data_IF_536202299035
#
_entry.id   IF_536202299035
#
_cell.length_a   1.000
_cell.length_b   1.000
_cell.length_c   1.000
_cell.angle_alpha   90.00
_cell.angle_beta   90.00
_cell.angle_gamma   90.00
#
_symmetry.space_group_name_H-M   'P 1'
#
loop_
_entity.id
_entity.type
_entity.pdbx_description
1 polymer ?
#
# COMPACT_ATOMS: atom_id res chain seq x y z
N UNK A 1 2.82 0.54 24.56
CA UNK A 1 2.35 0.62 23.49
C UNK A 1 0.84 0.32 22.90
N UNK A 2 0.30 1.07 21.64
CA UNK A 2 -0.93 0.80 21.33
C UNK A 2 -0.76 0.47 19.86
N UNK A 3 -1.65 -0.31 19.41
CA UNK A 3 -2.15 -0.90 17.95
C UNK A 3 -3.34 -0.33 17.79
N UNK A 4 -3.75 -1.38 16.69
CA UNK A 4 -5.29 -0.99 15.78
C UNK A 4 -5.39 -2.61 16.05
N UNK A 5 -6.86 -3.15 16.21
CA UNK A 5 -7.14 -4.61 16.12
C UNK A 5 -7.58 -5.03 14.62
N UNK A 6 -6.72 -5.59 14.40
CA UNK A 6 -6.89 -6.07 13.15
C UNK A 6 -8.23 -6.68 12.48
N UNK A 7 -8.89 -6.95 13.69
CA UNK A 7 -10.09 -8.22 13.26
C UNK A 7 -11.41 -6.83 12.88
N UNK A 8 -11.07 -5.96 13.41
CA UNK A 8 -12.07 -4.62 13.33
C UNK A 8 -11.08 -3.35 12.07
N UNK A 9 -10.31 -4.20 11.64
CA UNK A 9 -9.79 -3.74 10.02
C UNK A 9 -10.57 -3.93 9.21
N UNK A 10 -11.39 -3.00 7.84
CA UNK A 10 -11.86 -3.25 6.60
C UNK A 10 -11.05 -2.95 5.64
N UNK A 11 -11.00 -3.28 4.54
CA UNK A 11 -10.52 -2.79 3.42
C UNK A 11 -11.64 -1.42 2.89
N UNK A 12 -10.86 -0.38 2.82
CA UNK A 12 -11.01 1.28 2.54
C UNK A 12 -10.68 1.69 3.91
N UNK A 13 -10.63 1.26 5.09
CA UNK A 13 -10.38 2.07 6.33
C UNK A 13 -9.20 2.79 6.40
N UNK A 14 -9.20 3.96 6.93
CA UNK A 14 -8.17 5.28 7.12
C UNK A 14 -7.29 4.88 8.27
N UNK A 15 -6.36 4.72 8.82
CA UNK A 15 -5.80 4.82 9.85
C UNK A 15 -4.55 5.74 9.83
N UNK A 16 -4.96 6.77 11.09
CA UNK A 16 -4.41 7.94 11.25
C UNK A 16 -3.45 7.43 12.10
N UNK A 17 -2.44 8.04 12.12
CA UNK A 17 -1.14 8.03 13.43
C UNK A 17 -0.37 9.48 13.78
N UNK A 18 0.07 9.22 14.56
CA UNK A 18 1.21 10.17 15.19
C UNK A 18 2.60 9.85 15.07
N UNK A 19 3.43 10.00 13.91
CA UNK A 19 5.10 10.06 13.74
C UNK A 19 5.82 10.70 15.08
N UNK A 20 6.34 10.20 15.55
CA UNK A 20 7.23 11.38 16.65
C UNK A 20 8.84 11.44 15.66
N UNK A 21 8.31 11.27 14.27
CA UNK A 21 9.76 11.99 13.61
C UNK A 21 9.84 13.63 13.94
N UNK A 22 11.05 13.95 13.28
CA UNK A 22 11.36 15.44 13.00
C UNK A 22 10.07 16.11 12.44
N UNK A 23 10.10 15.59 11.01
CA UNK A 23 9.53 15.79 10.12
C UNK A 23 7.95 15.51 10.50
N UNK A 24 7.31 14.73 11.71
CA UNK A 24 6.14 14.54 11.99
C UNK A 24 5.54 15.72 12.62
N UNK A 25 6.87 15.95 14.04
CA UNK A 25 6.49 17.38 14.70
C UNK A 25 6.28 18.92 13.76
N UNK A 26 7.26 19.28 12.93
CA UNK A 26 7.03 19.56 11.54
C UNK A 26 5.48 19.95 10.84
N UNK A 27 5.19 18.60 10.77
CA UNK A 27 3.74 18.37 10.05
C UNK A 27 2.48 18.96 10.93
N UNK A 28 2.45 18.44 11.97
CA UNK A 28 1.83 18.67 13.20
C UNK A 28 1.27 20.19 13.77
N UNK A 29 3.06 20.67 13.87
CA UNK A 29 2.34 22.29 13.88
C UNK A 29 2.17 23.25 13.13
N UNK A 30 2.64 22.67 11.79
CA UNK A 30 1.73 23.34 10.43
C UNK A 30 0.22 23.14 10.42
N UNK A 31 0.08 21.69 10.67
CA UNK A 31 -1.22 21.49 10.38
C UNK A 31 -2.70 21.84 11.42
N UNK A 32 -1.82 21.99 12.72
CA UNK A 32 -2.89 22.40 14.28
C UNK A 32 -3.41 20.66 14.37
N UNK A 33 -3.04 19.69 14.06
CA UNK A 33 -4.18 18.95 14.62
C UNK A 33 -3.03 17.35 14.93
N UNK A 34 -3.75 16.39 15.77
CA UNK A 34 -2.52 15.18 16.62
C UNK A 34 -2.11 14.48 15.47
N UNK A 35 -2.42 14.37 14.38
CA UNK A 35 -2.20 13.21 13.42
C UNK A 35 -1.50 13.62 12.36
N UNK A 36 -0.31 12.63 11.82
CA UNK A 36 0.90 12.98 11.23
C UNK A 36 0.93 12.68 9.81
N UNK A 37 0.22 11.50 9.77
CA UNK A 37 0.39 11.28 8.66
C UNK A 37 -0.97 9.67 8.85
N UNK A 38 -1.06 9.16 7.24
CA UNK A 38 -2.48 8.61 7.13
C UNK A 38 -1.85 7.21 6.24
N UNK A 39 -2.55 6.41 6.37
CA UNK A 39 -2.18 5.14 5.66
C UNK A 39 -3.85 4.19 4.90
N UNK A 40 -4.14 3.91 3.95
CA UNK A 40 -5.33 3.46 3.49
C UNK A 40 -5.44 1.73 3.65
N UNK A 41 -5.83 1.06 4.43
CA UNK A 41 -6.19 -0.16 4.65
C UNK A 41 -6.60 -0.69 3.07
N UNK A 42 -6.01 -1.76 2.69
CA UNK A 42 -6.29 -2.93 1.28
C UNK A 42 -6.44 -4.29 1.58
N UNK A 43 -6.98 -4.55 3.10
CA UNK A 43 -7.65 -5.94 3.22
C UNK A 43 -6.37 -6.41 4.06
N UNK A 44 -6.96 -7.74 5.15
CA UNK A 44 -6.43 -8.21 5.84
C UNK A 44 -5.12 -8.11 6.92
N UNK A 45 -5.20 -7.05 7.00
CA UNK A 45 -4.16 -5.68 7.73
C UNK A 45 -3.01 -5.57 7.17
N UNK A 46 -3.21 -5.55 5.61
CA UNK A 46 -1.95 -4.66 4.67
C UNK A 46 -2.82 -3.37 4.62
N UNK A 47 -2.10 -2.85 4.61
CA UNK A 47 -1.77 -0.97 4.46
C UNK A 47 -1.26 -0.42 3.11
N UNK A 48 -1.77 0.85 2.33
CA UNK A 48 -1.10 1.79 1.28
C UNK A 48 -0.66 2.96 2.53
N UNK A 49 0.90 3.34 2.18
CA UNK A 49 1.22 4.98 2.45
C UNK A 49 2.45 5.31 1.77
N UNK A 50 2.14 6.87 1.27
CA UNK A 50 3.52 7.59 1.08
C UNK A 50 4.46 8.04 2.13
N UNK A 51 5.82 7.24 2.23
CA UNK A 51 6.92 8.09 3.46
C UNK A 51 8.20 8.37 2.43
N UNK A 52 8.77 9.24 3.14
CA UNK A 52 10.13 9.34 2.80
C UNK A 52 10.71 8.33 2.48
N UNK A 53 10.81 6.64 2.87
CA UNK A 53 11.48 5.74 3.45
C UNK A 53 11.57 5.14 2.00
N UNK A 54 10.24 4.91 1.32
CA UNK A 54 9.89 3.70 0.75
C UNK A 54 8.89 4.94 -0.71
N UNK A 55 8.45 6.11 -0.52
CA UNK A 55 8.06 6.50 -1.44
C UNK A 55 6.03 5.91 -1.27
N UNK A 56 4.98 5.61 -2.01
CA UNK A 56 4.29 4.85 -1.75
C UNK A 56 4.74 3.09 -1.89
N UNK A 57 4.21 2.72 -0.63
CA UNK A 57 4.45 1.11 -0.67
C UNK A 57 3.51 0.50 0.00
N UNK A 58 3.76 -0.64 0.46
CA UNK A 58 3.03 -1.52 1.59
C UNK A 58 3.02 -1.16 2.34
N UNK A 59 2.42 -1.77 3.49
CA UNK A 59 2.70 -1.58 5.51
C UNK A 59 1.87 -2.31 5.63
N UNK A 60 2.24 -3.51 6.64
CA UNK A 60 1.55 -4.51 7.45
C UNK A 60 1.19 -3.56 9.06
N UNK A 61 -0.07 -3.54 8.82
CA UNK A 61 -1.03 -2.56 10.20
C UNK A 61 -0.05 -3.91 11.65
N UNK A 62 0.05 -4.34 11.66
CA UNK A 62 0.81 -5.76 12.38
C UNK A 62 1.71 -4.67 13.21
N UNK A 63 2.38 -4.34 12.01
CA UNK A 63 3.78 -3.55 13.13
C UNK A 63 3.93 -1.99 13.28
N UNK A 64 2.16 -2.04 13.08
CA UNK A 64 1.53 -0.06 13.55
C UNK A 64 2.22 -0.28 15.35
N UNK A 65 3.21 0.98 16.23
CA UNK A 65 3.03 0.56 17.61
C UNK A 65 2.79 2.65 17.93
N UNK A 66 2.26 2.72 18.64
CA UNK A 66 2.65 4.26 19.55
C UNK A 66 2.50 4.13 20.64
N UNK A 67 3.04 5.23 21.09
CA UNK A 67 3.32 4.81 22.59
C UNK A 67 2.07 5.52 23.54
N UNK A 68 0.73 5.61 22.95
CA UNK A 68 -0.12 6.74 23.55
C UNK A 68 -1.13 6.41 22.58
N UNK A 69 -2.58 6.00 23.16
CA UNK A 69 -3.78 5.61 22.25
C UNK A 69 -4.48 6.68 21.44
N UNK A 70 -4.34 7.97 21.81
CA UNK A 70 -4.42 9.07 21.04
C UNK A 70 -3.63 10.02 19.97
N UNK A 71 -2.56 8.82 19.89
CA UNK A 71 -1.32 8.99 18.47
C UNK A 71 -2.08 8.37 17.50
N UNK A 72 -3.19 7.00 17.80
CA UNK A 72 -3.49 6.35 16.48
C UNK A 72 -5.00 6.50 16.49
N UNK A 73 -5.90 6.44 15.24
CA UNK A 73 -7.17 6.16 15.08
C UNK A 73 -7.53 5.67 13.76
N UNK A 74 -8.62 4.84 13.74
CA UNK A 74 -9.10 4.09 12.72
C UNK A 74 -10.67 4.83 12.38
N UNK A 75 -10.55 5.33 10.85
CA UNK A 75 -11.57 6.11 10.79
C UNK A 75 -12.16 5.14 9.66
N UNK A 76 -13.58 4.87 9.27
CA UNK A 76 -14.12 4.34 8.28
C UNK A 76 -15.27 5.21 7.13
N UNK A 77 -15.47 5.39 6.18
CA UNK A 77 -16.24 5.88 5.26
C UNK A 77 -17.99 5.47 5.50
N UNK A 78 -18.37 6.85 5.98
CA UNK A 78 -19.73 6.31 5.81
C UNK A 78 -20.82 7.28 4.65
N UNK A 79 -21.91 6.43 3.85
CA UNK A 79 -22.28 5.08 4.40
C UNK A 79 -21.29 3.95 3.73
N UNK A 80 -21.60 2.94 4.68
CA UNK A 80 -20.74 2.16 4.06
C UNK A 80 -19.89 1.56 2.53
N UNK A 81 -19.11 1.24 2.26
CA UNK A 81 -18.50 1.23 1.10
C UNK A 81 -19.42 -0.01 0.23
N UNK A 82 -19.78 -0.04 -1.50
CA UNK A 82 -19.72 -1.02 -1.76
C UNK A 82 -18.63 -1.90 -2.21
N UNK A 83 -18.80 -3.20 -2.39
CA UNK A 83 -17.21 -4.19 -2.55
C UNK A 83 -16.60 -3.44 -3.88
N UNK A 84 -17.51 -2.91 -5.32
CA UNK A 84 -16.63 -2.22 -6.22
C UNK A 84 -15.96 -0.98 -6.14
N UNK A 85 -16.66 -0.15 -4.96
CA UNK A 85 -15.87 1.06 -4.89
C UNK A 85 -14.81 0.68 -4.23
N UNK A 86 -15.06 -0.19 -2.68
CA UNK A 86 -13.59 -0.86 -2.58
C UNK A 86 -12.58 -1.42 -3.46
N UNK A 87 -12.93 -1.71 -4.33
CA UNK A 87 -12.09 -2.25 -5.25
C UNK A 87 -11.32 -1.35 -5.96
N UNK A 88 -11.80 0.02 -6.47
CA UNK A 88 -11.83 1.23 -6.87
C UNK A 88 -10.55 2.00 -6.72
N UNK A 89 -10.81 2.48 -5.13
CA UNK A 89 -10.02 2.80 -3.89
C UNK A 89 -8.66 2.08 -3.80
N UNK A 90 -8.53 0.44 -3.77
CA UNK A 90 -7.63 -0.15 -3.60
C UNK A 90 -6.66 -0.15 -5.09
N UNK A 91 -7.20 -0.46 -5.93
CA UNK A 91 -6.72 -0.45 -7.35
C UNK A 91 -5.91 0.93 -7.28
N UNK A 92 -6.60 1.98 -7.28
CA UNK A 92 -6.07 3.37 -7.13
C UNK A 92 -4.40 3.30 -6.39
N UNK A 93 -4.61 2.93 -5.12
CA UNK A 93 -3.47 2.93 -4.00
C UNK A 93 -2.36 1.76 -4.72
N UNK A 94 -3.02 0.87 -4.99
CA UNK A 94 -2.05 -0.35 -5.67
C UNK A 94 -1.02 0.36 -6.81
N UNK A 95 -1.94 0.79 -7.79
CA UNK A 95 -0.90 1.45 -8.83
C UNK A 95 -0.48 2.61 -8.66
N UNK A 96 -0.04 3.20 -7.38
CA UNK A 96 0.69 4.53 -7.02
C UNK A 96 1.90 3.74 -6.45
N UNK A 97 2.22 2.43 -6.24
CA UNK A 97 3.40 1.61 -5.60
C UNK A 97 4.42 2.46 -6.32
N UNK A 98 5.21 2.56 -5.47
CA UNK A 98 6.99 3.02 -6.19
C UNK A 98 7.17 4.44 -6.38
N UNK A 99 5.56 5.33 -6.24
CA UNK A 99 5.91 6.98 -6.59
C UNK A 99 6.57 7.59 -5.54
N UNK A 100 7.51 8.19 -5.62
CA UNK A 100 8.39 9.34 -5.28
C UNK A 100 7.55 10.06 -4.08
N UNK A 101 8.10 10.23 -2.50
CA UNK A 101 8.14 11.11 -1.76
C UNK A 101 7.69 12.72 -1.71
N UNK A 102 6.90 13.25 -1.74
CA UNK A 102 7.31 14.66 -1.89
C UNK A 102 6.84 15.69 -0.26
N UNK A 103 8.26 15.87 0.06
CA UNK A 103 8.01 16.72 1.41
C UNK A 103 7.69 17.86 1.05
N UNK A 104 8.19 18.96 0.07
CA UNK A 104 7.91 20.45 0.23
C UNK A 104 6.51 20.18 -0.54
N UNK A 105 5.85 18.93 -0.95
CA UNK A 105 4.21 19.29 -1.01
C UNK A 105 2.85 18.95 -0.15
N UNK A 106 3.76 17.79 0.93
CA UNK A 106 3.53 17.71 2.03
C UNK A 106 3.47 18.92 3.15
N UNK A 107 4.23 19.59 2.62
CA UNK A 107 4.47 21.20 3.94
C UNK A 107 3.63 22.26 2.95
N UNK A 108 3.37 22.32 2.00
CA UNK A 108 2.83 23.39 1.09
C UNK A 108 1.30 22.90 1.01
N UNK A 109 0.56 21.92 1.76
CA UNK A 109 -1.06 21.35 2.08
C UNK A 109 -1.23 21.92 3.40
N UNK A 110 -0.54 22.21 3.81
CA UNK A 110 -0.76 22.72 5.27
C UNK A 110 -1.77 24.46 5.77
N UNK A 111 -2.45 24.42 6.28
CA UNK A 111 -3.33 25.80 6.34
C UNK A 111 -2.39 26.78 6.12
N UNK A 112 -1.46 27.00 6.99
CA UNK A 112 -0.64 28.29 6.97
C UNK A 112 -0.55 28.42 5.28
N UNK A 113 0.00 27.57 4.14
CA UNK A 113 0.12 28.02 3.36
C UNK A 113 -1.11 28.16 2.34
N UNK A 114 -2.06 28.34 2.70
CA UNK A 114 -3.21 28.37 2.21
C UNK A 114 -4.22 29.78 2.31
N UNK A 115 -3.68 30.75 3.20
CA UNK A 115 -4.13 32.40 3.60
C UNK A 115 -3.56 32.62 3.02
N UNK A 116 -4.82 33.95 2.44
CA UNK A 116 -4.61 34.25 0.95
C UNK A 116 -3.54 35.60 0.88
N UNK A 117 -2.77 35.82 2.21
CA UNK A 117 -2.03 37.20 1.90
C UNK A 117 -0.88 36.44 2.06
N UNK A 118 -0.58 34.95 1.52
CA UNK A 118 0.34 34.40 0.59
C UNK A 118 0.25 34.17 -0.55
N UNK A 119 -1.11 33.99 -0.94
CA UNK A 119 -1.48 34.16 -2.39
C UNK A 119 -1.12 34.96 -3.37
N UNK A 120 -0.29 36.00 -2.94
CA UNK A 120 0.82 36.98 -3.77
C UNK A 120 1.88 36.04 -4.24
N UNK A 121 2.53 35.18 -3.56
CA UNK A 121 3.27 33.99 -3.52
C UNK A 121 2.17 32.95 -4.44
N UNK A 122 2.10 33.22 -5.84
CA UNK A 122 1.09 31.96 -6.73
C UNK A 122 1.67 30.39 -6.71
N UNK A 123 1.78 30.17 -5.29
CA UNK A 123 1.91 29.08 -5.36
C UNK A 123 0.92 27.85 -5.94
N UNK A 124 1.29 27.45 -7.18
CA UNK A 124 0.60 26.85 -8.41
C UNK A 124 0.09 25.05 -7.28
N UNK A 125 -0.72 25.40 -6.15
CA UNK A 125 -0.46 23.87 -5.38
C UNK A 125 -1.59 22.85 -5.67
N UNK A 126 -2.40 23.47 -7.26
CA UNK A 126 -3.39 22.57 -8.16
C UNK A 126 -2.59 22.23 -9.21
N UNK A 127 -1.35 22.38 -9.49
CA UNK A 127 -0.93 21.46 -10.59
C UNK A 127 -0.45 20.21 -9.85
N UNK A 128 -0.96 19.13 -11.23
CA UNK A 128 -0.77 17.86 -10.95
C UNK A 128 0.36 17.47 -10.99
N UNK A 129 1.10 17.01 -9.46
CA UNK A 129 2.43 16.77 -9.49
C UNK A 129 2.23 15.00 -9.61
N UNK A 130 3.33 14.19 -10.10
CA UNK A 130 3.14 12.52 -10.33
C UNK A 130 3.79 12.40 -9.00
N UNK A 131 4.01 13.28 -7.85
CA UNK A 131 4.56 12.63 -6.31
C UNK A 131 3.32 12.31 -5.54
N UNK A 132 3.95 11.57 -4.84
CA UNK A 132 3.07 11.64 -3.37
C UNK A 132 3.16 11.41 -2.06
N UNK A 133 2.17 12.25 -1.19
CA UNK A 133 2.37 12.16 0.07
C UNK A 133 1.07 11.68 0.87
N UNK A 134 1.47 11.21 1.89
CA UNK A 134 0.01 10.00 2.74
C UNK A 134 -0.99 10.48 2.87
N UNK A 135 -1.47 11.76 2.89
CA UNK A 135 -3.01 12.28 2.49
C UNK A 135 -3.47 12.38 1.22
N UNK A 136 -2.26 13.51 0.35
CA UNK A 136 -2.89 13.01 -0.97
C UNK A 136 -2.84 11.42 -1.41
N UNK A 137 -2.87 10.74 -1.46
CA UNK A 137 -2.63 9.65 -1.45
C UNK A 137 -4.10 8.83 -1.61
N UNK A 138 -4.37 8.99 -0.12
CA UNK A 138 -5.61 8.37 0.74
C UNK A 138 -6.92 9.40 0.09
N UNK A 139 -6.90 10.68 -0.32
CA UNK A 139 -7.90 11.27 -0.78
C UNK A 139 -8.00 11.41 -2.47
N UNK A 140 -6.65 11.28 -3.24
CA UNK A 140 -6.93 10.54 -4.30
C UNK A 140 -7.51 9.44 -4.53
N UNK A 141 -7.31 8.43 -4.10
CA UNK A 141 -7.95 6.53 -4.21
C UNK A 141 -9.27 6.91 -3.74
N UNK A 142 -9.71 7.74 -3.07
CA UNK A 142 -11.27 7.97 -2.83
C UNK A 142 -12.01 8.73 -4.12
N UNK A 143 -11.30 9.69 -4.25
CA UNK A 143 -11.67 10.71 -5.67
C UNK A 143 -11.71 9.78 -6.70
N UNK A 144 -10.89 8.69 -6.70
CA UNK A 144 -11.23 8.35 -8.12
C UNK A 144 -12.12 7.21 -8.28
N UNK A 145 -12.58 7.19 -7.06
CA UNK A 145 -13.83 6.27 -6.88
C UNK A 145 -15.00 7.12 -6.87
N UNK A 146 -14.57 8.40 -7.17
CA UNK A 146 -15.71 9.45 -7.23
C UNK A 146 -16.41 9.59 -5.31
N UNK A 147 -15.64 9.76 -4.83
CA UNK A 147 -15.89 9.66 -3.46
C UNK A 147 -15.15 10.99 -2.74
N UNK A 148 -15.55 12.46 -1.98
CA UNK A 148 -14.37 13.20 -1.26
C UNK A 148 -14.29 13.11 -0.31
N UNK A 149 -13.05 12.79 0.29
CA UNK A 149 -12.59 13.02 2.04
C UNK A 149 -12.04 14.36 2.12
N UNK A 150 -12.06 15.15 1.02
CA UNK A 150 -11.28 16.25 1.31
C UNK A 150 -11.83 17.44 0.31
N UNK A 151 -12.04 19.18 -0.19
CA UNK A 151 -12.00 20.03 -1.15
C UNK A 151 -11.12 19.61 -2.29
N UNK A 152 -9.85 19.27 -2.09
CA UNK A 152 -8.84 19.62 -2.79
C UNK A 152 -7.68 18.37 -2.41
N UNK A 153 -7.88 17.13 -3.40
CA UNK A 153 -7.62 15.64 -2.90
C UNK A 153 -5.77 15.74 -3.21
N UNK A 154 -5.73 16.80 -3.93
CA UNK A 154 -3.86 16.85 -4.59
C UNK A 154 -3.60 17.80 -3.03
N UNK A 155 -4.25 18.69 -2.28
CA UNK A 155 -3.43 19.30 -1.78
C UNK A 155 -4.57 19.28 -0.51
N UNK A 156 -3.66 18.09 0.62
CA UNK A 156 -4.75 17.76 1.65
C UNK A 156 -4.55 17.64 2.96
N UNK A 157 -4.39 18.11 4.12
CA UNK A 157 -3.65 17.35 5.48
C UNK A 157 -4.27 15.77 5.45
N UNK A 158 -3.42 15.41 6.79
CA UNK A 158 -3.76 14.15 7.24
C UNK A 158 -5.44 14.74 8.23
N UNK A 159 -4.55 15.51 8.74
CA UNK A 159 -6.04 16.71 9.31
C UNK A 159 -7.81 17.06 8.75
N UNK A 160 -7.22 17.23 7.87
CA UNK A 160 -8.48 17.68 6.81
C UNK A 160 -9.24 16.81 6.52
N UNK A 161 -8.27 15.48 6.45
CA UNK A 161 -9.01 13.68 6.42
C UNK A 161 -9.57 13.42 7.09
N UNK A 162 -9.19 13.87 8.35
CA UNK A 162 -9.59 13.14 9.60
C UNK A 162 -11.04 14.28 9.94
N UNK A 163 -10.87 15.18 9.68
CA UNK A 163 -12.12 15.99 10.32
C UNK A 163 -13.49 15.81 8.84
N UNK A 164 -13.20 14.60 7.97
CA UNK A 164 -13.79 14.98 6.72
C UNK A 164 -15.63 14.32 7.86
N UNK A 165 -17.05 14.93 6.87
CA UNK A 165 -17.92 14.31 7.78
C UNK A 165 -18.39 13.05 6.66
N UNK A 166 -17.78 12.75 6.42
CA UNK A 166 -17.93 11.30 5.75
C UNK A 166 -17.02 9.79 6.43
N UNK A 167 -16.27 10.47 7.08
CA UNK A 167 -16.23 9.80 8.15
C UNK A 167 -15.84 9.47 9.74
N UNK A 168 -16.48 8.27 9.90
CA UNK A 168 -16.64 7.84 11.29
C UNK A 168 -15.62 6.96 12.12
N UNK A 169 -15.18 7.45 13.59
CA UNK A 169 -14.29 6.47 13.97
C UNK A 169 -15.08 5.46 14.34
N UNK A 170 -13.93 3.96 14.23
CA UNK A 170 -14.77 2.36 14.35
C UNK A 170 -13.88 2.96 15.90
N UNK A 171 -15.40 2.44 17.10
CA UNK A 171 -15.09 2.66 18.49
C UNK A 171 -14.24 0.90 18.53
N UNK A 172 -13.82 1.20 19.45
CA UNK A 172 -12.96 -0.06 20.39
C UNK A 172 -11.54 -0.49 19.29
N UNK A 173 -11.50 0.10 18.24
CA UNK A 173 -10.13 -0.32 17.19
C UNK A 173 -8.89 -0.16 17.87
N UNK A 174 -8.57 0.60 18.55
CA UNK A 174 -7.30 0.89 19.06
C UNK A 174 -7.20 -0.18 20.82
N UNK A 175 -6.18 -1.01 20.43
CA UNK A 175 -5.85 -1.64 21.61
C UNK A 175 -4.20 -1.44 22.55
N UNK A 176 -4.33 -1.99 23.54
CA UNK A 176 -3.42 -2.01 23.91
C UNK A 176 -2.04 -3.27 23.58
N UNK A 177 -1.08 -3.36 23.05
CA UNK A 177 -0.41 -4.48 22.59
C UNK A 177 0.49 -5.48 23.64
N UNK A 178 0.40 -6.46 24.03
CA UNK A 178 1.28 -7.05 25.17
C UNK A 178 2.66 -6.96 25.11
N UNK A 179 3.70 -6.98 25.48
CA UNK A 179 4.91 -6.50 25.82
C UNK A 179 5.72 -7.53 24.73
N UNK A 180 5.15 -8.95 25.21
CA UNK A 180 5.73 -10.39 24.25
C UNK A 180 5.97 -9.33 22.62
N UNK A 181 4.31 -9.43 22.15
CA UNK A 181 3.84 -8.42 20.97
C UNK A 181 5.04 -7.37 20.32
N UNK A 182 5.12 -6.75 21.47
CA UNK A 182 6.39 -5.38 21.02
C UNK A 182 7.76 -5.82 20.41
N UNK A 183 7.82 -6.54 21.29
CA UNK A 183 9.13 -6.83 21.02
C UNK A 183 9.06 -7.64 19.42
N UNK A 184 8.57 -8.66 19.48
CA UNK A 184 8.44 -9.34 17.84
C UNK A 184 8.16 -8.31 16.62
N UNK A 185 7.08 -7.35 17.35
CA UNK A 185 6.78 -6.52 16.47
C UNK A 185 8.10 -5.54 15.71
N UNK A 186 8.97 -4.95 17.12
CA UNK A 186 10.23 -4.24 16.23
C UNK A 186 11.56 -4.79 16.00
N UNK A 187 11.42 -5.74 16.00
CA UNK A 187 12.45 -7.06 15.58
C UNK A 187 12.19 -6.66 13.88
N UNK A 188 13.45 -6.25 12.87
CA UNK A 188 13.03 -5.87 11.74
C UNK A 188 13.62 -6.80 10.68
N UNK A 189 14.24 -7.52 11.47
CA UNK A 189 14.54 -9.00 11.04
C UNK A 189 13.35 -10.24 9.90
N UNK A 190 12.06 -9.50 10.76
CA UNK A 190 11.14 -10.06 10.03
C UNK A 190 10.19 -9.10 9.58
N UNK A 191 10.46 -8.02 9.47
CA UNK A 191 9.75 -7.02 8.29
C UNK A 191 10.45 -7.34 6.90
N UNK A 192 9.20 -8.19 6.49
CA UNK A 192 9.65 -8.68 5.04
C UNK A 192 8.96 -8.00 3.92
N UNK A 193 8.35 -7.38 4.01
CA UNK A 193 7.49 -6.34 3.35
C UNK A 193 8.73 -5.24 3.07
N UNK A 194 9.73 -4.88 4.18
CA UNK A 194 10.71 -4.20 3.46
C UNK A 194 11.31 -4.43 2.28
N UNK A 195 11.62 -5.87 2.39
CA UNK A 195 12.49 -6.20 0.95
C UNK A 195 11.40 -6.11 -0.26
N UNK A 196 10.63 -6.25 -0.29
CA UNK A 196 9.78 -5.89 -1.56
C UNK A 196 9.56 -4.52 -1.98
N UNK A 197 9.74 -3.41 -0.82
CA UNK A 197 9.67 -2.18 -1.27
C UNK A 197 11.07 -1.39 -1.86
N UNK A 198 12.13 -1.93 -0.58
CA UNK A 198 13.74 -1.82 -1.19
C UNK A 198 13.55 -2.34 -2.48
N UNK A 199 13.85 -3.41 -2.72
CA UNK A 199 13.79 -3.89 -4.13
C UNK A 199 12.54 -3.10 -5.41
N UNK A 200 11.36 -3.22 -5.45
CA UNK A 200 10.66 -2.25 -6.04
C UNK A 200 11.56 -0.61 -6.34
N UNK A 201 11.53 -0.29 -4.98
CA UNK A 201 12.52 1.24 -5.31
C UNK A 201 13.35 1.29 -5.60
N UNK A 202 14.81 0.19 -6.03
CA UNK A 202 15.98 -0.09 -6.93
C UNK A 202 16.03 -0.14 -7.99
N UNK A 203 14.59 -1.00 -8.21
CA UNK A 203 14.25 -1.20 -10.00
C UNK A 203 13.71 -0.14 -10.75
N UNK A 204 12.86 1.07 -9.82
CA UNK A 204 12.32 2.19 -10.24
C UNK A 204 13.68 3.27 -10.15
N UNK A 205 14.52 3.34 -9.22
CA UNK A 205 15.67 3.99 -9.28
C UNK A 205 16.32 4.29 -10.53
N UNK A 206 16.55 2.93 -10.77
CA UNK A 206 17.52 2.39 -11.73
C UNK A 206 17.50 2.62 -13.33
N UNK A 207 16.18 2.64 -13.00
CA UNK A 207 15.34 2.87 -14.45
C UNK A 207 15.29 4.68 -14.45
N UNK A 208 14.89 5.62 -13.59
CA UNK A 208 14.95 6.85 -13.35
C UNK A 208 16.03 7.27 -14.07
N UNK A 209 17.24 6.55 -13.26
CA UNK A 209 18.64 7.53 -13.87
C UNK A 209 19.01 7.21 -15.52
N UNK A 210 17.77 6.28 -16.02
CA UNK A 210 18.44 6.19 -17.44
C UNK A 210 17.46 7.08 -18.33
N UNK A 211 16.12 7.33 -17.93
CA UNK A 211 15.07 7.74 -18.51
C UNK A 211 14.38 9.01 -18.18
N UNK A 212 14.91 9.32 -16.74
CA UNK A 212 14.42 10.34 -15.73
C UNK A 212 13.38 10.37 -14.95
N UNK A 213 13.10 11.20 -14.35
CA UNK A 213 12.38 11.28 -12.85
C UNK A 213 10.83 11.56 -13.22
N UNK A 214 10.17 11.04 -14.55
CA UNK A 214 8.74 10.72 -14.78
C UNK A 214 8.25 9.58 -14.36
N UNK A 215 9.51 8.88 -14.83
CA UNK A 215 9.01 7.46 -14.33
C UNK A 215 8.56 7.17 -12.72
N UNK A 216 7.66 6.83 -12.71
CA UNK A 216 7.11 6.72 -10.75
C UNK A 216 6.87 5.41 -10.60
N UNK A 217 6.17 4.75 -11.37
CA UNK A 217 5.47 3.30 -10.76
C UNK A 217 6.35 2.26 -12.07
N UNK A 218 5.16 1.11 -11.00
CA UNK A 218 5.95 -0.53 -12.30
C UNK A 218 5.17 -0.05 -13.82
N UNK A 219 4.22 0.76 -13.88
CA UNK A 219 3.16 1.01 -15.00
C UNK A 219 3.91 1.48 -15.84
N UNK A 220 4.62 3.00 -15.55
CA UNK A 220 5.30 3.65 -16.19
C UNK A 220 6.53 2.89 -16.86
N UNK A 221 6.65 1.47 -16.28
CA UNK A 221 8.04 0.66 -16.94
C UNK A 221 7.72 0.04 -17.66
N UNK A 222 6.12 -1.10 -18.02
CA UNK A 222 5.42 -1.23 -18.51
C UNK A 222 5.17 -0.38 -19.65
N UNK A 223 5.00 1.10 -19.80
CA UNK A 223 4.02 2.02 -20.95
C UNK A 223 6.04 2.38 -21.71
N UNK A 224 7.26 2.92 -20.74
CA UNK A 224 8.21 2.75 -21.42
C UNK A 224 9.14 2.04 -22.29
N UNK A 225 8.84 0.18 -21.55
CA UNK A 225 9.20 -1.07 -22.52
C UNK A 225 8.42 -0.68 -23.94
N UNK A 226 7.01 -0.33 -24.31
CA UNK A 226 6.19 -0.49 -24.96
C UNK A 226 6.60 0.94 -26.02
N UNK A 227 7.06 2.35 -25.93
CA UNK A 227 6.66 3.55 -26.25
C UNK A 227 8.12 3.77 -26.83
N UNK A 228 9.39 3.27 -26.21
CA UNK A 228 10.81 3.32 -26.73
C UNK A 228 11.57 2.68 -27.07
N UNK A 229 12.01 3.24 -28.09
CA UNK A 229 13.14 2.09 -28.69
C UNK A 229 14.29 1.54 -28.08
N UNK A 230 14.56 0.30 -27.85
CA UNK A 230 15.46 -0.09 -27.39
C UNK A 230 15.51 -0.77 -25.78
N UNK A 231 14.67 0.43 -25.23
CA UNK A 231 14.31 0.60 -23.86
C UNK A 231 14.32 -1.06 -23.17
N UNK A 232 13.19 -2.05 -24.09
CA UNK A 232 12.20 -3.32 -23.54
C UNK A 232 13.81 -3.91 -23.22
N UNK A 233 14.99 -3.99 -23.49
CA UNK A 233 15.96 -4.92 -23.19
C UNK A 233 16.53 -4.27 -22.14
N UNK A 234 16.85 -3.46 -21.69
CA UNK A 234 17.26 -2.41 -20.38
C UNK A 234 16.27 -2.82 -19.70
N UNK A 235 15.23 -2.52 -19.78
CA UNK A 235 14.07 -2.64 -18.58
C UNK A 235 13.84 -3.92 -18.06
N UNK A 236 13.77 -4.98 -19.13
CA UNK A 236 13.97 -6.40 -18.77
C UNK A 236 14.86 -6.81 -18.03
N UNK A 237 16.45 -6.21 -18.42
CA UNK A 237 17.26 -6.65 -17.75
C UNK A 237 17.54 -6.12 -16.29
N UNK A 238 17.13 -4.56 -16.29
CA UNK A 238 16.82 -4.27 -14.80
C UNK A 238 15.66 -4.85 -13.76
N UNK A 239 15.04 -5.77 -14.17
CA UNK A 239 13.87 -5.67 -13.57
C UNK A 239 14.18 -7.59 -13.26
N UNK A 240 14.79 -8.29 -13.69
CA UNK A 240 15.78 -9.48 -13.43
C UNK A 240 16.61 -9.32 -12.46
N UNK A 241 17.27 -8.29 -12.94
CA UNK A 241 18.75 -7.89 -11.92
C UNK A 241 18.40 -7.39 -10.58
N UNK A 242 16.91 -6.54 -10.66
CA UNK A 242 16.78 -6.14 -8.81
C UNK A 242 16.05 -7.22 -8.36
N UNK A 243 15.64 -8.28 -8.82
CA UNK A 243 15.37 -9.76 -7.75
C UNK A 243 13.24 -9.39 -7.87
N UNK A 244 13.06 -8.59 -8.63
CA UNK A 244 11.69 -8.06 -8.53
C UNK A 244 10.58 -9.83 -8.89
N UNK A 245 10.93 -10.37 -9.99
CA UNK A 245 10.45 -11.14 -10.66
C UNK A 245 10.48 -12.30 -9.22
N UNK A 246 11.41 -12.74 -8.14
CA UNK A 246 11.67 -13.40 -7.40
C UNK A 246 11.23 -13.26 -6.34
N UNK A 247 10.27 -11.74 -5.86
CA UNK A 247 9.69 -11.59 -4.71
C UNK A 247 9.27 -12.58 -4.19
N UNK A 248 8.46 -13.47 -4.66
CA UNK A 248 7.61 -14.28 -4.09
C UNK A 248 7.87 -15.76 -3.26
N UNK A 249 9.06 -15.76 -3.62
CA UNK A 249 10.25 -17.02 -3.14
C UNK A 249 9.97 -16.69 -2.03
N UNK A 250 10.23 -15.84 -1.28
CA UNK A 250 10.29 -15.39 0.07
C UNK A 250 8.98 -15.83 0.89
N UNK A 251 7.91 -15.63 0.78
CA UNK A 251 6.47 -16.43 1.86
C UNK A 251 6.62 -17.42 1.26
N UNK A 252 7.33 -18.30 0.11
CA UNK A 252 6.94 -19.88 -0.08
C UNK A 252 7.98 -20.07 1.10
N UNK A 253 9.00 -19.59 1.28
CA UNK A 253 10.82 -20.00 2.09
C UNK A 253 10.05 -19.92 3.56
N UNK A 254 9.82 -18.45 4.12
CA UNK A 254 9.03 -18.36 5.60
C UNK A 254 7.91 -19.02 5.77
N UNK A 255 6.64 -19.17 5.03
CA UNK A 255 5.79 -19.28 5.70
C UNK A 255 5.60 -21.16 4.59
N UNK A 256 6.12 -21.77 4.51
CA UNK A 256 5.88 -22.81 4.33
C UNK A 256 4.27 -23.91 4.42
N UNK A 257 3.95 -23.83 5.41
CA UNK A 257 2.33 -23.83 6.34
C UNK A 257 1.52 -23.00 5.17
N UNK A 258 1.30 -22.40 4.45
CA UNK A 258 0.20 -21.48 3.90
C UNK A 258 0.53 -22.39 2.30
N UNK A 259 1.24 -23.34 1.87
CA UNK A 259 1.43 -23.89 0.61
C UNK A 259 1.28 -25.29 0.80
N UNK A 260 1.51 -25.66 1.96
CA UNK A 260 1.67 -27.86 2.08
C UNK A 260 0.42 -27.95 3.24
N UNK A 261 -0.24 -28.30 2.74
CA UNK A 261 -1.32 -29.18 4.36
C UNK A 261 -0.74 -29.84 5.37
N UNK A 262 0.44 -30.63 5.29
CA UNK A 262 1.45 -31.71 5.45
C UNK A 262 1.89 -30.09 7.09
N UNK A 263 2.46 -29.42 6.28
CA UNK A 263 3.18 -28.01 7.10
C UNK A 263 2.34 -27.00 7.89
N UNK A 264 0.96 -26.74 7.29
CA UNK A 264 -0.13 -26.11 7.98
C UNK A 264 -0.52 -26.80 8.78
N UNK A 265 -0.90 -28.67 9.35
CA UNK A 265 -1.56 -29.13 10.34
C UNK A 265 -0.51 -28.99 11.33
N UNK A 266 1.16 -29.24 11.05
CA UNK A 266 2.03 -29.30 12.03
C UNK A 266 2.12 -27.87 12.63
N UNK A 267 1.83 -26.93 11.71
CA UNK A 267 1.95 -25.23 12.29
C UNK A 267 0.75 -25.07 13.02
N UNK A 268 -0.62 -25.56 12.43
CA UNK A 268 -1.73 -24.99 13.84
C UNK A 268 -2.07 -26.54 14.60
N UNK A 269 -1.45 -26.27 15.31
CA UNK A 269 -1.45 -27.60 16.08
C UNK A 269 -3.16 -27.72 16.92
N UNK A 270 -3.28 -26.26 17.64
CA UNK A 270 -5.19 -26.21 18.06
C UNK A 270 -6.18 -26.16 16.86
N UNK A 271 -6.65 -27.37 16.72
CA UNK A 271 -7.75 -27.67 16.07
C UNK A 271 -8.84 -26.16 15.78
N UNK A 272 -9.06 -25.50 17.18
CA UNK A 272 -10.44 -24.31 16.97
C UNK A 272 -10.11 -23.52 16.42
N UNK A 273 -8.54 -23.08 16.73
CA UNK A 273 -7.86 -21.90 15.93
C UNK A 273 -7.92 -22.31 14.34
N UNK A 274 -7.22 -23.78 14.05
CA UNK A 274 -7.02 -24.05 12.88
C UNK A 274 -8.44 -23.51 11.81
N UNK A 275 -9.38 -23.80 12.20
CA UNK A 275 -10.61 -23.12 10.73
C UNK A 275 -10.49 -21.71 10.75
N UNK A 276 -10.75 -21.06 11.63
CA UNK A 276 -10.42 -19.82 12.20
C UNK A 276 -9.02 -18.97 10.81
N UNK A 277 -7.85 -19.87 11.27
CA UNK A 277 -6.83 -19.52 10.61
C UNK A 277 -7.15 -19.94 9.25
N UNK A 278 -7.58 -21.30 8.80
CA UNK A 278 -7.86 -21.29 7.71
C UNK A 278 -9.15 -20.33 6.76
N UNK A 279 -10.38 -20.15 7.29
CA UNK A 279 -11.10 -19.31 6.90
C UNK A 279 -10.43 -18.02 6.33
N UNK A 280 -9.50 -17.24 7.17
CA UNK A 280 -8.83 -15.77 7.06
C UNK A 280 -7.91 -16.26 6.12
N UNK A 281 -7.25 -17.17 5.70
CA UNK A 281 -6.12 -17.18 4.56
C UNK A 281 -6.69 -17.87 3.71
N UNK A 282 -7.97 -18.57 3.33
CA UNK A 282 -8.94 -18.41 2.24
C UNK A 282 -9.47 -17.29 1.72
N UNK A 283 -9.88 -16.28 2.53
CA UNK A 283 -10.04 -15.18 2.02
C UNK A 283 -9.13 -14.49 1.06
N UNK A 284 -8.20 -14.45 2.41
CA UNK A 284 -6.58 -13.76 1.68
C UNK A 284 -5.60 -14.29 0.19
N UNK A 285 -6.88 -15.83 -0.02
CA UNK A 285 -6.12 -16.65 -1.22
C UNK A 285 -7.10 -16.29 -2.21
N UNK A 286 -8.12 -15.73 -2.08
CA UNK A 286 -9.00 -15.46 -2.77
C UNK A 286 -9.03 -14.22 -3.68
N UNK A 287 -8.73 -13.09 -2.59
CA UNK A 287 -8.33 -11.70 -3.04
C UNK A 287 -7.27 -11.50 -3.82
N UNK A 288 -6.20 -12.43 -3.46
CA UNK A 288 -4.62 -12.73 -4.33
C UNK A 288 -4.62 -13.04 -5.53
N UNK A 289 -5.33 -14.32 -5.97
CA UNK A 289 -6.36 -14.67 -6.80
C UNK A 289 -6.83 -14.13 -8.21
N UNK A 290 -8.32 -13.02 -7.41
CA UNK A 290 -8.87 -12.04 -8.08
C UNK A 290 -8.05 -11.31 -9.05
N UNK A 291 -6.94 -10.60 -8.16
CA UNK A 291 -5.94 -9.64 -8.08
C UNK A 291 -5.11 -10.03 -9.44
N UNK A 292 -4.32 -11.00 -9.04
CA UNK A 292 -3.05 -11.88 -9.61
C UNK A 292 -3.94 -12.14 -11.27
N UNK A 293 -5.17 -13.04 -11.35
CA UNK A 293 -5.59 -12.84 -12.71
C UNK A 293 -6.14 -12.05 -13.62
N UNK A 294 -6.31 -10.26 -12.69
CA UNK A 294 -6.89 -9.55 -12.88
C UNK A 294 -5.06 -8.69 -13.77
N UNK A 295 -4.40 -8.80 -13.17
CA UNK A 295 -3.17 -8.23 -13.82
C UNK A 295 -2.83 -9.22 -14.69
N UNK A 296 -2.50 -10.31 -14.75
CA UNK A 296 -2.49 -10.92 -15.65
C UNK A 296 -3.06 -11.30 -17.03
N UNK A 297 -4.38 -10.93 -17.04
CA UNK A 297 -5.37 -10.65 -18.53
C UNK A 297 -5.06 -9.44 -19.03
N UNK A 298 -4.42 -7.96 -17.90
CA UNK A 298 -4.22 -6.84 -18.66
C UNK A 298 -2.83 -7.31 -19.32
N UNK A 299 -2.18 -7.44 -18.79
CA UNK A 299 -0.46 -7.68 -19.19
C UNK A 299 -0.54 -8.54 -20.40
N UNK A 300 -1.18 -9.89 -20.38
CA UNK A 300 -1.89 -10.54 -21.99
C UNK A 300 -2.02 -9.69 -22.90
N UNK A 301 -3.32 -9.04 -22.59
CA UNK A 301 -4.08 -7.71 -23.69
C UNK A 301 -3.10 -6.95 -23.85
N UNK A 302 -2.22 -6.56 -23.06
CA UNK A 302 -0.58 -5.64 -23.80
C UNK A 302 0.21 -6.31 -24.31
N UNK A 303 0.42 -7.55 -24.10
CA UNK A 303 1.35 -8.05 -25.40
C UNK A 303 0.82 -8.66 -26.10
N UNK A 304 -0.25 -8.63 -26.52
CA UNK A 304 -1.01 -9.24 -28.19
C UNK A 304 -1.03 -7.85 -28.60
N UNK A 305 -1.33 -6.86 -28.36
CA UNK A 305 -0.59 -5.10 -29.26
C UNK A 305 0.86 -5.16 -29.33
N UNK A 306 1.45 -5.66 -28.18
CA UNK A 306 3.24 -4.97 -27.89
C UNK A 306 3.81 -5.85 -27.66
N UNK A 307 4.04 -6.70 -28.21
CA UNK A 307 5.23 -8.40 -28.05
C UNK A 307 6.07 -7.72 -27.14
N UNK A 308 6.69 -7.99 -26.54
CA UNK A 308 7.82 -7.51 -25.88
C UNK A 308 8.76 -8.02 -25.03
N UNK A 309 9.98 -8.36 -24.12
CA UNK A 309 10.59 -9.19 -23.15
C UNK A 309 9.99 -8.66 -21.74
N UNK A 310 9.78 -7.71 -21.82
CA UNK A 310 9.41 -7.39 -20.27
C UNK A 310 7.30 -7.32 -20.23
N UNK A 311 6.93 -7.68 -20.66
CA UNK A 311 5.91 -7.78 -20.58
C UNK A 311 5.77 -9.59 -20.51
N UNK A 312 6.49 -10.36 -21.61
CA UNK A 312 6.82 -11.84 -21.25
C UNK A 312 7.04 -12.17 -19.94
N UNK A 313 7.84 -11.55 -19.41
CA UNK A 313 8.65 -11.68 -18.35
C UNK A 313 7.41 -11.39 -17.15
N UNK A 314 6.63 -10.54 -17.01
CA UNK A 314 5.97 -10.00 -16.27
C UNK A 314 4.45 -11.37 -16.18
N UNK A 315 3.90 -11.87 -17.38
CA UNK A 315 3.26 -12.95 -17.71
C UNK A 315 3.61 -13.88 -16.77
N UNK A 316 4.80 -14.56 -16.87
CA UNK A 316 5.61 -15.56 -16.47
C UNK A 316 5.49 -15.61 -14.42
N UNK A 317 5.68 -14.28 -14.10
CA UNK A 317 5.36 -13.68 -13.10
C UNK A 317 4.19 -13.71 -12.75
N UNK A 318 3.22 -13.55 -13.08
CA UNK A 318 1.42 -13.64 -13.03
C UNK A 318 1.20 -14.91 -13.18
N UNK A 319 1.40 -15.31 -14.44
CA UNK A 319 0.88 -17.19 -13.80
C UNK A 319 1.46 -17.74 -12.70
N UNK A 320 2.59 -18.13 -11.65
CA UNK A 320 3.64 -18.45 -10.86
C UNK A 320 2.91 -17.48 -9.82
N UNK A 321 2.05 -16.52 -10.12
CA UNK A 321 1.53 -15.95 -8.79
C UNK A 321 -0.14 -16.54 -8.52
N UNK A 322 -0.90 -16.66 -9.72
CA UNK A 322 -1.75 -17.35 -10.01
C UNK A 322 -1.48 -18.75 -9.52
N UNK A 323 -1.21 -19.55 -10.05
CA UNK A 323 -0.77 -20.43 -9.69
C UNK A 323 -0.61 -21.16 -8.30
N UNK A 324 -0.26 -19.63 -7.47
CA UNK A 324 0.18 -19.98 -6.13
C UNK A 324 -1.31 -19.67 -5.21
N UNK A 325 -1.80 -19.02 -5.80
CA UNK A 325 -3.00 -18.32 -5.39
C UNK A 325 -4.08 -19.24 -5.06
N UNK A 326 -4.14 -20.16 -6.17
CA UNK A 326 -5.12 -21.20 -6.51
C UNK A 326 -4.89 -22.47 -5.82
N UNK A 327 -3.25 -22.74 -5.40
CA UNK A 327 -3.25 -23.88 -4.70
C UNK A 327 -3.02 -23.60 -2.92
N UNK A 328 -2.97 -22.15 -2.71
CA UNK A 328 -3.67 -21.60 -1.18
C UNK A 328 -5.35 -22.05 -1.11
N UNK A 329 -5.64 -21.70 -2.18
CA UNK A 329 -7.36 -21.65 -1.99
C UNK A 329 -7.74 -22.80 -2.15
N UNK A 330 -7.24 -23.73 -3.08
CA UNK A 330 -7.80 -25.43 -2.68
C UNK A 330 -7.13 -25.61 -1.39
N UNK A 331 -5.96 -25.52 -1.12
CA UNK A 331 -5.57 -25.84 0.58
C UNK A 331 -6.85 -25.44 1.33
N UNK A 332 -6.95 -24.17 1.67
CA UNK A 332 -7.50 -23.53 2.40
C UNK A 332 -8.99 -23.67 2.66
N UNK A 333 -9.87 -24.28 1.62
CA UNK A 333 -11.12 -24.60 1.25
C UNK A 333 -11.62 -26.17 1.54
N UNK A 334 -10.71 -26.62 1.97
CA UNK A 334 -10.92 -27.99 2.81
C UNK A 334 -10.83 -28.40 4.57
N UNK A 335 -10.81 -26.84 4.87
CA UNK A 335 -11.15 -26.80 7.00
C UNK A 335 -12.05 -25.94 6.90
#
# INVERSE_FOLDING_TARGET
>A
MYSIDLALMKPGDIVFTTETSLTSKTIRNFTGGNYSHVMLCVGYGSCIHADKKGGVHSFNAQRLLVEHPNQIALKRYNPHLSPETSKIIEQYARLKIGTVYSIWEAVKAAPFFKKEWLGHLKVELEKPSSLQFCSRLVAQAYSHAGLKLSATPSSCTPVEIFNSPRLELVENAVIRVPEELVALVNDESKNKIKIHTDTIKRLLESVRKLYGDSIQTLHDLEALAITTEGADDIISDLTIKSGYLELWKIDIKENPWRYSQIEFEKWATDKQNRTEIAQNELGMAQHQLSRHLESLHITRENYKNYPNKTLGQLIALYETLVMLAVKKTELFSHY
#
